data_IF_107377815050
#
_entry.id   IF_107377815050
#
_cell.length_a   1.000
_cell.length_b   1.000
_cell.length_c   1.000
_cell.angle_alpha   90.00
_cell.angle_beta   90.00
_cell.angle_gamma   90.00
#
_symmetry.space_group_name_H-M   'P 1'
#
loop_
_entity.id
_entity.type
_entity.pdbx_description
1 polymer ?
#
# COMPACT_ATOMS: atom_id res chain seq x y z
N UNK A 1 -8.95 -23.81 38.65
CA UNK A 1 -7.57 -24.13 38.51
C UNK A 1 -7.46 -22.73 37.15
N UNK A 2 -5.98 -22.13 37.50
CA UNK A 2 -5.76 -21.50 36.11
C UNK A 2 -6.25 -21.02 35.27
N UNK A 3 -6.47 -19.47 35.54
CA UNK A 3 -5.46 -18.55 34.09
C UNK A 3 -4.98 -18.82 33.04
N UNK A 4 -4.65 -17.38 32.19
CA UNK A 4 -4.75 -15.99 31.79
C UNK A 4 -4.62 -16.22 30.37
N UNK A 5 -4.76 -14.74 30.46
CA UNK A 5 -4.80 -13.96 29.12
C UNK A 5 -6.24 -13.59 28.27
N UNK A 6 -6.90 -11.92 28.65
CA UNK A 6 -5.83 -10.99 28.13
C UNK A 6 -5.18 -10.60 26.73
N UNK A 7 -5.90 -10.87 25.73
CA UNK A 7 -5.41 -9.85 24.80
C UNK A 7 -6.51 -8.61 24.81
N UNK A 8 -6.78 -7.87 25.81
CA UNK A 8 -7.23 -6.29 25.22
C UNK A 8 -6.38 -6.07 24.44
N UNK A 9 -6.50 -6.11 23.15
CA UNK A 9 -6.16 -5.21 21.62
C UNK A 9 -6.86 -3.70 21.81
N UNK A 10 -6.29 -3.07 22.86
CA UNK A 10 -5.73 -1.13 22.92
C UNK A 10 -5.39 -1.07 21.99
N UNK A 11 -5.92 -1.20 20.51
CA UNK A 11 -5.30 -0.10 19.63
C UNK A 11 -6.14 1.13 19.51
N UNK A 12 -4.86 1.69 20.16
CA UNK A 12 -4.30 3.39 20.25
C UNK A 12 -4.97 4.34 19.93
N UNK A 13 -6.43 4.82 20.04
CA UNK A 13 -7.24 5.33 19.42
C UNK A 13 -6.73 6.66 19.60
N UNK A 14 -5.91 6.84 19.13
CA UNK A 14 -5.02 8.36 19.27
C UNK A 14 -4.80 8.72 17.73
N UNK A 15 -5.01 9.86 17.53
CA UNK A 15 -4.33 10.07 15.96
C UNK A 15 -4.97 10.05 14.95
N UNK A 16 -6.35 9.89 14.44
CA UNK A 16 -7.18 8.91 13.51
C UNK A 16 -7.67 9.59 12.16
N UNK A 17 -6.79 10.57 11.82
CA UNK A 17 -6.57 11.10 10.65
C UNK A 17 -5.97 10.48 9.37
N UNK A 18 -4.67 10.76 9.99
CA UNK A 18 -3.57 10.42 8.83
C UNK A 18 -3.40 8.91 8.74
N UNK A 19 -2.46 8.25 7.77
CA UNK A 19 -2.64 6.79 7.83
C UNK A 19 -0.66 7.08 7.98
N UNK A 20 -0.32 5.76 8.58
CA UNK A 20 1.25 5.69 8.87
C UNK A 20 1.89 5.67 7.64
N UNK A 21 3.48 5.99 7.73
CA UNK A 21 4.66 5.79 7.09
C UNK A 21 4.36 3.79 6.42
N UNK A 22 4.20 3.15 7.36
CA UNK A 22 4.08 2.27 7.36
C UNK A 22 3.33 1.59 5.97
N UNK A 23 2.06 2.06 6.20
CA UNK A 23 0.92 1.94 5.46
C UNK A 23 0.97 2.76 3.92
N UNK A 24 1.99 4.15 3.94
CA UNK A 24 2.07 4.83 3.10
C UNK A 24 3.17 3.82 2.04
N UNK A 25 3.81 2.99 2.77
CA UNK A 25 5.30 2.29 1.93
C UNK A 25 4.53 0.98 1.19
N UNK A 26 3.64 0.20 2.21
CA UNK A 26 2.81 -0.69 1.69
C UNK A 26 1.77 -0.09 0.47
N UNK A 27 1.14 0.66 0.41
CA UNK A 27 0.59 1.42 -0.70
C UNK A 27 1.40 1.31 -2.02
N UNK A 28 2.56 2.03 -1.71
CA UNK A 28 3.86 2.13 -3.04
C UNK A 28 3.84 1.05 -3.68
N UNK A 29 4.45 -0.42 -2.75
CA UNK A 29 4.69 -1.21 -3.40
C UNK A 29 3.40 -1.58 -4.05
N UNK A 30 2.22 -1.80 -3.47
CA UNK A 30 0.94 -2.30 -3.84
C UNK A 30 0.63 -1.57 -5.33
N UNK A 31 1.20 -0.26 -5.23
CA UNK A 31 0.40 0.57 -6.87
C UNK A 31 1.22 0.02 -7.79
N UNK A 32 2.94 -0.19 -7.65
CA UNK A 32 3.92 -0.24 -8.30
C UNK A 32 3.60 -1.85 -8.82
N UNK A 33 3.00 -2.75 -7.74
CA UNK A 33 2.73 -4.36 -8.51
C UNK A 33 1.49 -4.32 -9.22
N UNK A 34 0.33 -3.29 -9.53
CA UNK A 34 -1.07 -3.27 -9.77
C UNK A 34 -0.04 -2.72 -11.19
N UNK A 35 0.27 -1.58 -11.49
CA UNK A 35 1.39 -1.48 -12.79
C UNK A 35 1.61 -1.92 -13.64
N UNK A 36 2.51 -2.52 -12.71
CA UNK A 36 3.56 -4.41 -13.75
C UNK A 36 2.84 -5.27 -13.89
N UNK A 37 1.60 -5.40 -13.36
CA UNK A 37 0.62 -6.61 -13.34
C UNK A 37 -0.55 -6.05 -14.67
N UNK A 38 -1.05 -4.42 -14.55
CA UNK A 38 -1.99 -3.90 -15.69
C UNK A 38 -0.66 -4.41 -16.87
N UNK A 39 0.71 -3.93 -16.61
CA UNK A 39 1.78 -3.93 -17.86
C UNK A 39 1.98 -5.20 -18.55
N UNK A 40 1.53 -6.17 -17.82
CA UNK A 40 2.15 -7.75 -18.52
C UNK A 40 2.46 -8.90 -17.91
N UNK A 41 3.02 -8.14 -16.36
CA UNK A 41 4.01 -8.37 -15.88
C UNK A 41 3.76 -10.36 -15.51
N UNK A 42 2.50 -10.49 -15.33
CA UNK A 42 1.55 -12.04 -14.73
C UNK A 42 2.13 -12.79 -16.26
N UNK A 43 2.52 -12.50 -17.28
CA UNK A 43 3.13 -13.37 -18.26
C UNK A 43 4.42 -13.70 -18.16
N UNK A 44 5.40 -12.88 -17.70
CA UNK A 44 6.82 -13.01 -17.54
C UNK A 44 7.26 -14.27 -17.40
N UNK A 45 8.20 -14.73 -18.20
CA UNK A 45 9.28 -15.87 -17.66
C UNK A 45 9.67 -15.85 -16.67
N UNK A 46 10.35 -17.12 -15.93
CA UNK A 46 10.84 -17.03 -14.49
C UNK A 46 12.37 -15.64 -14.47
N UNK A 47 12.53 -15.89 -15.63
CA UNK A 47 14.18 -14.88 -16.01
C UNK A 47 14.22 -13.89 -15.79
N UNK A 48 12.87 -12.88 -16.73
CA UNK A 48 11.83 -11.74 -16.32
C UNK A 48 11.42 -11.72 -15.07
N UNK A 49 10.94 -12.02 -14.20
CA UNK A 49 10.31 -11.76 -13.54
C UNK A 49 11.37 -11.34 -11.91
N UNK A 50 12.76 -11.91 -12.74
CA UNK A 50 13.63 -11.32 -11.79
C UNK A 50 14.66 -9.99 -12.46
N UNK A 51 14.04 -8.96 -13.16
CA UNK A 51 14.47 -8.21 -13.86
C UNK A 51 13.34 -7.27 -13.46
N UNK A 52 12.10 -7.78 -13.50
CA UNK A 52 10.60 -6.74 -12.98
C UNK A 52 10.91 -6.45 -11.73
N UNK A 53 10.98 -7.66 -10.79
CA UNK A 53 11.35 -7.14 -9.38
C UNK A 53 12.40 -6.36 -8.81
N UNK A 54 13.53 -6.12 -9.85
CA UNK A 54 14.52 -5.25 -9.60
C UNK A 54 13.96 -3.55 -9.77
N UNK A 55 12.99 -3.79 -11.15
CA UNK A 55 12.47 -2.55 -11.71
C UNK A 55 11.22 -2.34 -10.62
N UNK A 56 10.46 -3.03 -10.50
CA UNK A 56 9.69 -2.39 -9.22
C UNK A 56 10.36 -1.57 -8.08
N UNK A 57 10.92 -2.66 -7.45
CA UNK A 57 12.64 -1.77 -6.70
C UNK A 57 12.92 -0.53 -6.52
N UNK A 58 13.14 -0.28 -7.90
CA UNK A 58 13.62 1.23 -8.57
C UNK A 58 12.73 1.77 -8.52
N UNK A 59 11.62 1.69 -8.96
CA UNK A 59 10.21 2.57 -9.28
C UNK A 59 9.73 2.70 -7.89
N UNK A 60 9.80 2.09 -6.90
CA UNK A 60 9.28 2.47 -5.32
C UNK A 60 10.68 3.19 -4.85
N UNK A 61 11.93 2.62 -4.93
CA UNK A 61 12.58 3.32 -4.06
C UNK A 61 12.76 5.52 -4.37
N UNK A 62 12.23 5.62 -6.11
CA UNK A 62 12.68 6.57 -6.44
C UNK A 62 11.45 7.51 -6.15
N UNK A 63 10.37 6.81 -6.01
CA UNK A 63 8.91 7.36 -5.37
C UNK A 63 8.90 7.68 -4.16
N UNK A 64 9.60 6.52 -3.17
CA UNK A 64 8.94 6.77 -1.74
C UNK A 64 9.34 7.94 -1.41
N UNK A 65 10.34 8.96 -1.42
CA UNK A 65 10.37 10.23 -0.49
C UNK A 65 9.21 11.38 -0.47
N UNK A 66 8.61 11.21 -2.06
CA UNK A 66 7.87 12.48 -2.64
C UNK A 66 6.41 11.77 -2.01
N UNK A 67 6.34 10.38 -2.15
CA UNK A 67 4.94 9.98 -2.04
C UNK A 67 4.56 9.16 -0.44
N UNK A 68 5.48 9.17 0.18
CA UNK A 68 5.25 8.99 1.70
C UNK A 68 5.17 10.22 1.86
N UNK A 69 5.58 11.44 1.50
CA UNK A 69 5.39 12.89 2.30
C UNK A 69 3.88 13.00 2.37
N UNK A 70 3.56 13.09 0.55
CA UNK A 70 2.15 13.24 0.15
C UNK A 70 0.98 11.71 0.75
N UNK A 71 1.21 10.97 1.16
CA UNK A 71 0.55 10.08 1.86
C UNK A 71 -0.04 10.20 3.00
N UNK A 72 1.32 10.10 4.43
CA UNK A 72 1.08 10.85 5.77
C UNK A 72 0.34 12.18 5.84
N UNK A 73 0.92 12.88 5.11
CA UNK A 73 0.80 14.69 5.43
C UNK A 73 -1.19 14.90 4.57
N UNK A 74 -1.37 14.31 3.27
CA UNK A 74 -2.12 14.64 2.51
C UNK A 74 -3.47 13.85 1.86
N UNK A 75 -2.65 12.87 2.39
CA UNK A 75 -4.08 11.63 1.90
C UNK A 75 -5.08 11.27 3.14
N UNK A 76 -6.08 10.95 3.02
CA UNK A 76 -7.13 10.92 4.63
C UNK A 76 -6.63 8.96 4.37
N UNK A 77 -6.48 8.36 5.98
CA UNK A 77 -6.18 6.64 6.04
C UNK A 77 -7.21 6.16 5.06
N UNK A 78 -8.70 6.29 5.04
CA UNK A 78 -10.00 5.68 4.67
C UNK A 78 -9.31 5.38 3.07
N UNK A 79 -8.87 6.16 2.55
CA UNK A 79 -8.83 5.98 0.89
C UNK A 79 -7.31 5.44 0.67
N UNK A 80 -6.61 5.25 1.72
CA UNK A 80 -5.20 4.19 1.97
C UNK A 80 -5.92 2.88 1.72
N UNK A 81 -6.39 2.96 3.15
CA UNK A 81 -7.49 1.65 3.33
C UNK A 81 -8.03 1.01 2.63
N UNK A 82 -8.69 1.81 1.39
CA UNK A 82 -9.34 1.03 0.21
C UNK A 82 -8.62 1.16 -0.74
N UNK A 83 -7.63 2.16 -1.07
CA UNK A 83 -6.83 1.75 -1.96
C UNK A 83 -5.99 0.46 -1.93
N UNK A 84 -5.62 -0.22 -0.51
CA UNK A 84 -4.72 -1.58 -0.76
C UNK A 84 -5.48 -2.32 -0.63
N UNK A 85 -7.08 -2.22 -0.55
CA UNK A 85 -7.94 -3.45 -0.73
C UNK A 85 -8.05 -3.58 -2.15
N UNK A 86 -7.69 -2.50 -2.95
CA UNK A 86 -8.31 -2.41 -4.45
C UNK A 86 -7.65 -3.73 -5.52
N UNK A 87 -8.06 -4.40 -6.01
CA UNK A 87 -7.11 -5.29 -6.84
C UNK A 87 -6.69 -5.04 -8.65
N UNK A 88 -7.05 -3.74 -8.75
CA UNK A 88 -6.50 -3.25 -9.85
C UNK A 88 -6.38 -1.75 -9.72
N UNK A 89 -5.91 -0.57 -10.67
CA UNK A 89 -5.74 0.76 -10.08
C UNK A 89 -7.17 0.96 -10.89
N UNK A 90 -7.98 0.21 -11.74
CA UNK A 90 -9.51 1.08 -11.96
C UNK A 90 -10.06 1.23 -10.28
N UNK A 91 -10.07 0.07 -9.50
CA UNK A 91 -10.59 -0.45 -8.41
C UNK A 91 -9.84 0.96 -7.31
N UNK A 92 -8.56 1.58 -7.11
CA UNK A 92 -7.76 2.96 -7.00
C UNK A 92 -8.34 3.80 -6.77
N UNK A 93 -8.81 3.76 -8.17
CA UNK A 93 -9.29 5.01 -8.95
C UNK A 93 -10.51 5.59 -8.30
N UNK A 94 -11.30 4.84 -8.00
CA UNK A 94 -12.86 4.41 -7.58
C UNK A 94 -12.70 4.90 -5.69
N UNK A 95 -11.31 4.51 -5.40
CA UNK A 95 -10.99 5.35 -3.96
C UNK A 95 -10.84 7.05 -3.63
N UNK A 96 -10.86 7.31 -4.63
CA UNK A 96 -10.79 8.89 -4.43
C UNK A 96 -12.04 9.50 -5.25
N UNK A 97 -13.06 8.39 -5.82
CA UNK A 97 -14.10 9.06 -5.93
C UNK A 97 -15.69 8.98 -4.72
N UNK A 98 -14.81 8.57 -3.73
CA UNK A 98 -15.54 8.35 -2.26
C UNK A 98 -15.09 9.52 -1.62
N UNK A 99 -15.52 11.38 -1.88
CA UNK A 99 -15.85 12.28 -0.93
C UNK A 99 -16.85 12.18 -0.21
#
# INVERSE_FOLDING_TARGET
>A
MKRAMLVAVFLAVGCKKAPSEEQCKQLLDHLVDLEFKKAGAAGATDAMKADITKQKQAVASAKSVEFIDVCVNKTAKSRIECALAATDLDAVAKCDEQK
#
